data_IF_766433957397
#
_entry.id   IF_766433957397
#
_cell.length_a   1.000
_cell.length_b   1.000
_cell.length_c   1.000
_cell.angle_alpha   90.00
_cell.angle_beta   90.00
_cell.angle_gamma   90.00
#
_symmetry.space_group_name_H-M   'P 1'
#
loop_
_entity.id
_entity.type
_entity.pdbx_description
1 polymer ?
#
# COMPACT_ATOMS: atom_id res chain seq x y z
N UNK A 1 19.58 -7.92 13.47
CA UNK A 1 18.76 -6.90 13.15
C UNK A 1 19.30 -7.05 11.68
N UNK A 2 18.36 -8.03 11.18
CA UNK A 2 18.29 -8.52 9.63
C UNK A 2 18.01 -6.56 8.75
N UNK A 3 19.63 -6.37 7.84
CA UNK A 3 19.38 -5.22 7.10
C UNK A 3 18.33 -5.45 6.54
N UNK A 4 17.30 -3.90 6.58
CA UNK A 4 16.32 -3.47 5.39
C UNK A 4 17.03 -3.33 4.22
N UNK A 5 17.57 -4.55 3.59
CA UNK A 5 17.59 -4.16 1.89
C UNK A 5 16.16 -4.17 1.19
N UNK A 6 16.52 -2.96 0.37
CA UNK A 6 15.35 -2.46 -0.59
C UNK A 6 16.50 -2.91 -1.83
N UNK A 7 15.38 -2.92 -2.88
CA UNK A 7 15.55 -3.32 -4.51
C UNK A 7 14.94 -2.89 -5.25
N UNK A 8 15.22 -1.92 -6.14
CA UNK A 8 14.75 -0.89 -7.35
C UNK A 8 13.58 -2.43 -8.32
N UNK A 9 12.56 -1.97 -8.09
CA UNK A 9 11.62 -3.05 -8.96
C UNK A 9 11.20 -1.62 -10.63
N UNK A 10 10.53 -2.32 -11.84
CA UNK A 10 10.54 -1.89 -12.76
C UNK A 10 9.21 -2.12 -13.04
N UNK A 11 7.48 -1.34 -12.43
CA UNK A 11 6.35 -1.42 -12.82
C UNK A 11 5.90 -0.66 -14.23
N UNK A 12 5.05 -1.71 -14.57
CA UNK A 12 3.79 -1.37 -15.58
C UNK A 12 5.11 -1.54 -16.96
N UNK A 13 5.82 -2.30 -17.20
CA UNK A 13 6.87 -1.94 -18.32
C UNK A 13 8.31 -1.38 -18.32
N UNK A 14 8.40 -0.87 -16.71
CA UNK A 14 9.60 0.25 -16.50
C UNK A 14 9.33 1.72 -16.38
N UNK A 15 7.56 1.82 -16.63
CA UNK A 15 6.93 3.13 -16.72
C UNK A 15 7.54 4.02 -15.21
N UNK A 16 7.20 2.93 -14.18
CA UNK A 16 7.26 3.80 -13.15
C UNK A 16 8.36 2.76 -12.16
N UNK A 17 9.53 3.40 -11.74
CA UNK A 17 10.17 2.73 -10.34
C UNK A 17 10.20 2.81 -8.93
N UNK A 18 9.92 2.25 -8.26
CA UNK A 18 10.11 1.93 -6.64
C UNK A 18 11.00 1.24 -6.26
N UNK A 19 11.20 1.76 -4.94
CA UNK A 19 11.96 0.62 -3.99
C UNK A 19 11.11 -0.18 -3.00
N UNK A 20 11.05 -1.34 -2.99
CA UNK A 20 10.75 -2.55 -2.12
C UNK A 20 11.32 -3.45 -1.47
N UNK A 21 11.13 -3.86 -0.48
CA UNK A 21 12.34 -4.86 0.56
C UNK A 21 12.45 -6.14 -0.45
N UNK A 22 13.88 -6.18 -0.37
CA UNK A 22 14.23 -7.27 -0.98
C UNK A 22 13.28 -8.51 -1.29
N UNK A 23 12.82 -9.06 0.00
CA UNK A 23 12.39 -10.04 0.23
C UNK A 23 10.83 -10.22 -0.53
N UNK A 24 10.54 -9.12 -1.35
CA UNK A 24 9.20 -9.04 -2.24
C UNK A 24 9.58 -9.62 -3.36
N UNK A 25 8.90 -10.85 -3.58
CA UNK A 25 8.78 -11.18 -4.67
C UNK A 25 7.38 -10.92 -5.54
N UNK A 26 7.83 -10.85 -6.78
CA UNK A 26 6.62 -10.79 -7.88
C UNK A 26 5.61 -11.66 -8.12
N UNK A 27 4.50 -11.84 -8.04
CA UNK A 27 3.49 -12.77 -7.62
C UNK A 27 3.14 -12.98 -9.43
N UNK A 28 3.23 -11.75 -10.95
CA UNK A 28 2.46 -12.48 -12.20
C UNK A 28 3.20 -13.23 -12.59
N UNK A 29 4.73 -14.12 -12.32
CA UNK A 29 5.32 -15.26 -12.50
C UNK A 29 4.87 -15.88 -12.04
N UNK A 30 4.07 -16.72 -10.89
CA UNK A 30 2.60 -17.95 -10.47
C UNK A 30 1.28 -17.45 -10.76
N UNK A 31 0.47 -16.48 -10.76
CA UNK A 31 -0.29 -16.23 -11.37
C UNK A 31 -0.72 -14.68 -12.28
N UNK A 32 -1.87 -14.47 -13.09
CA UNK A 32 -2.71 -13.48 -13.64
C UNK A 32 -2.79 -12.36 -12.24
N UNK A 33 -1.90 -11.11 -12.79
CA UNK A 33 -2.32 -9.87 -12.08
C UNK A 33 -3.07 -9.12 -12.83
N UNK A 34 -4.15 -8.54 -12.86
CA UNK A 34 -4.56 -7.22 -13.40
C UNK A 34 -3.48 -6.48 -14.40
N UNK A 35 -3.86 -5.87 -15.17
CA UNK A 35 -2.60 -5.37 -16.30
C UNK A 35 -2.49 -4.05 -15.41
N UNK A 36 -3.79 -3.10 -14.72
CA UNK A 36 -3.14 -2.40 -14.07
C UNK A 36 -2.64 -2.44 -13.24
N UNK A 37 -2.36 -3.42 -12.18
CA UNK A 37 -1.99 -3.73 -10.99
C UNK A 37 -0.47 -4.68 -11.32
N UNK A 38 0.28 -4.43 -9.98
CA UNK A 38 1.51 -4.85 -9.72
C UNK A 38 1.36 -5.55 -8.30
N UNK A 39 1.50 -6.87 -8.20
CA UNK A 39 1.58 -7.21 -6.51
C UNK A 39 2.46 -7.91 -6.37
N UNK A 40 3.16 -7.51 -5.03
CA UNK A 40 4.33 -8.32 -4.54
C UNK A 40 4.47 -9.00 -3.51
N UNK A 41 4.50 -10.39 -2.72
CA UNK A 41 4.34 -11.22 -1.66
C UNK A 41 5.67 -11.10 -0.69
N UNK A 42 5.56 -10.58 0.35
CA UNK A 42 7.08 -11.24 1.32
C UNK A 42 7.67 -12.73 1.25
N UNK A 43 8.33 -12.86 0.53
CA UNK A 43 8.91 -14.77 1.07
C UNK A 43 8.74 -15.22 2.07
N UNK A 44 9.48 -14.28 3.20
CA UNK A 44 9.93 -14.74 3.89
C UNK A 44 8.33 -14.32 5.29
N UNK A 45 7.64 -13.44 5.12
CA UNK A 45 6.14 -13.19 5.66
C UNK A 45 4.78 -13.66 5.36
N UNK A 46 3.83 -13.10 5.75
CA UNK A 46 2.67 -12.88 5.05
C UNK A 46 2.43 -11.50 4.35
N UNK A 47 3.56 -10.25 4.20
CA UNK A 47 3.07 -9.06 4.04
C UNK A 47 3.02 -8.72 2.64
N UNK A 48 2.49 -7.65 1.59
CA UNK A 48 1.82 -7.81 0.76
C UNK A 48 2.17 -6.12 0.28
N UNK A 49 2.84 -6.05 -0.96
CA UNK A 49 2.57 -4.64 -1.54
C UNK A 49 1.91 -4.38 -2.61
N UNK A 50 0.70 -3.90 -3.24
CA UNK A 50 0.16 -4.03 -4.27
C UNK A 50 0.10 -2.35 -4.51
N UNK A 51 0.93 -2.28 -6.15
CA UNK A 51 0.37 -0.70 -7.12
C UNK A 51 -0.60 -1.24 -7.92
N UNK A 52 -1.66 0.05 -8.14
CA UNK A 52 -2.89 -0.63 -8.59
C UNK A 52 -2.87 1.06 -9.28
N UNK A 53 -2.91 1.61 -10.53
CA UNK A 53 -3.41 2.40 -11.49
C UNK A 53 -5.20 2.86 -11.76
N UNK A 54 -5.34 3.71 -11.13
CA UNK A 54 -6.96 3.72 -10.94
C UNK A 54 -7.28 5.00 -11.65
N UNK A 55 -8.18 5.20 -11.90
CA UNK A 55 -9.10 6.49 -12.26
C UNK A 55 -8.93 7.14 -11.38
N UNK A 56 -8.97 8.37 -11.17
CA UNK A 56 -9.00 9.75 -10.54
C UNK A 56 -10.59 10.35 -9.79
N UNK A 57 -10.84 9.40 -8.76
CA UNK A 57 -12.19 9.77 -7.99
C UNK A 57 -12.16 11.67 -7.73
N UNK A 58 -12.99 12.05 -8.06
CA UNK A 58 -13.18 13.69 -7.83
C UNK A 58 -14.64 13.19 -6.62
N UNK A 59 -13.81 13.57 -5.19
CA UNK A 59 -14.37 13.55 -4.29
C UNK A 59 -14.40 15.28 -3.60
N UNK A 60 -14.45 15.13 -1.89
CA UNK A 60 -14.81 16.93 -1.89
C UNK A 60 -13.19 17.36 -1.47
N UNK A 61 -12.72 16.51 -1.24
CA UNK A 61 -11.15 16.71 -0.80
C UNK A 61 -10.30 15.32 -1.20
N UNK A 62 -8.55 15.88 -0.87
CA UNK A 62 -7.84 14.76 -1.23
C UNK A 62 -8.27 13.46 0.05
N UNK A 63 -8.54 13.73 1.27
CA UNK A 63 -8.84 12.95 2.07
C UNK A 63 -9.90 12.52 2.09
N UNK A 64 -11.16 12.82 1.68
CA UNK A 64 -12.02 12.22 1.32
C UNK A 64 -11.72 10.74 0.00
N UNK A 65 -10.32 11.53 -1.45
CA UNK A 65 -10.71 10.45 -1.79
C UNK A 65 -9.36 9.61 -1.69
N UNK A 66 -8.32 9.73 -0.60
CA UNK A 66 -8.14 8.87 0.05
C UNK A 66 -9.35 7.40 1.00
N UNK A 67 -9.82 7.93 1.66
CA UNK A 67 -10.97 7.21 2.61
C UNK A 67 -11.45 6.25 1.15
N UNK A 68 -11.93 7.03 0.47
CA UNK A 68 -12.73 5.74 -0.90
C UNK A 68 -11.94 5.10 -1.26
N UNK A 69 -10.56 5.42 -1.47
CA UNK A 69 -9.80 4.37 -2.02
C UNK A 69 -9.39 3.30 -0.70
N UNK A 70 -9.15 3.52 0.44
CA UNK A 70 -9.61 2.25 1.07
C UNK A 70 -10.87 1.67 1.60
N UNK A 71 -12.05 2.37 0.86
CA UNK A 71 -12.92 1.33 1.14
C UNK A 71 -13.09 0.10 0.24
N UNK A 72 -12.65 0.54 -0.73
CA UNK A 72 -12.49 -0.60 -2.06
C UNK A 72 -11.44 -1.04 -1.68
N UNK A 73 -10.24 -1.02 -0.91
CA UNK A 73 -9.17 -1.95 -0.68
C UNK A 73 -9.98 -2.68 0.57
N UNK A 74 -10.82 -2.41 1.72
CA UNK A 74 -11.57 -3.51 2.50
C UNK A 74 -12.87 -3.58 1.96
N UNK A 75 -13.51 -3.67 1.60
CA UNK A 75 -14.52 -4.62 0.00
C UNK A 75 -15.53 -5.13 1.21
N UNK A 76 -16.40 -4.50 2.00
CA UNK A 76 -17.18 -5.28 2.67
C UNK A 76 -17.35 -4.91 4.11
N UNK A 77 -16.03 -5.27 4.56
CA UNK A 77 -15.65 -4.61 5.81
C UNK A 77 -15.32 -3.13 6.43
N UNK A 78 -15.52 -2.23 5.73
CA UNK A 78 -15.58 -0.63 5.50
C UNK A 78 -16.15 -0.19 7.41
N UNK A 79 -17.18 -1.21 7.56
CA UNK A 79 -17.80 -0.85 8.93
C UNK A 79 -17.06 -1.31 10.17
N UNK A 80 -16.00 -1.90 9.72
CA UNK A 80 -15.30 -2.76 11.14
C UNK A 80 -13.69 -2.06 10.98
N UNK A 81 -13.72 -1.56 10.12
CA UNK A 81 -12.43 -0.88 9.23
C UNK A 81 -11.98 0.65 10.27
N UNK A 82 -10.37 0.08 10.76
CA UNK A 82 -10.51 1.49 11.63
C UNK A 82 -9.59 2.16 11.38
N UNK A 83 -9.60 3.73 10.89
CA UNK A 83 -8.84 4.66 10.49
C UNK A 83 -8.14 5.35 11.79
N UNK A 84 -6.60 5.19 11.95
CA UNK A 84 -5.77 5.36 13.03
C UNK A 84 -4.94 6.60 12.07
N UNK A 85 -4.72 6.94 11.24
CA UNK A 85 -4.15 8.00 11.00
C UNK A 85 -4.17 8.70 9.55
N UNK A 86 -4.21 9.70 9.15
CA UNK A 86 -3.94 10.28 7.53
C UNK A 86 -3.43 11.53 7.81
N UNK A 87 -2.65 11.46 6.38
CA UNK A 87 -1.71 13.29 6.27
C UNK A 87 -1.35 13.05 4.77
N UNK A 88 -0.72 14.00 4.25
CA UNK A 88 -0.02 14.64 3.12
C UNK A 88 1.21 14.06 3.85
N UNK A 89 1.91 13.33 2.02
CA UNK A 89 2.79 13.06 2.00
C UNK A 89 4.01 13.76 1.01
N UNK A 90 5.22 13.32 0.86
CA UNK A 90 5.70 14.04 0.01
C UNK A 90 6.63 12.73 -0.67
N UNK A 91 6.60 13.25 -1.99
CA UNK A 91 7.58 12.46 -2.84
C UNK A 91 8.82 12.58 -3.15
N UNK A 92 10.28 12.16 -3.34
CA UNK A 92 11.33 12.88 -2.83
C UNK A 92 11.82 13.34 -4.70
N UNK A 93 11.23 12.27 -5.41
CA UNK A 93 11.12 12.52 -6.97
C UNK A 93 10.89 13.37 -7.71
N UNK A 94 9.38 13.51 -7.20
CA UNK A 94 8.05 14.25 -8.05
C UNK A 94 7.57 15.59 -6.93
N UNK A 95 8.18 15.90 -6.66
CA UNK A 95 8.17 16.87 -5.22
C UNK A 95 7.00 18.08 -5.42
N UNK A 96 6.56 18.24 -6.82
CA UNK A 96 4.99 18.93 -7.10
C UNK A 96 3.71 18.13 -6.93
N UNK A 97 4.20 16.88 -6.76
CA UNK A 97 2.93 15.59 -7.20
C UNK A 97 1.93 15.85 -5.98
N UNK A 98 0.91 16.00 -5.97
CA UNK A 98 -0.12 15.64 -4.61
C UNK A 98 0.10 13.94 -3.93
N UNK A 99 0.58 13.71 -2.84
CA UNK A 99 0.63 12.47 -2.37
C UNK A 99 -0.06 12.34 -0.92
N UNK A 100 -1.20 11.42 -0.71
CA UNK A 100 -1.29 11.18 1.05
C UNK A 100 -0.90 9.90 1.56
N UNK A 101 -1.41 9.97 2.74
CA UNK A 101 -1.14 8.15 3.44
C UNK A 101 -2.12 8.23 4.39
N UNK A 102 -2.55 6.99 4.76
CA UNK A 102 -3.12 6.55 5.89
C UNK A 102 -2.57 4.75 6.27
N UNK A 103 -2.81 5.20 7.57
CA UNK A 103 -2.52 3.84 8.26
C UNK A 103 -4.18 3.24 8.94
N UNK A 104 -4.42 2.18 8.63
CA UNK A 104 -6.04 1.87 9.01
C UNK A 104 -5.53 0.47 9.60
N UNK A 105 -6.21 -0.39 10.52
CA UNK A 105 -6.75 -1.89 10.43
C UNK A 105 -7.78 -2.52 10.36
N UNK A 106 -8.14 -3.24 9.50
CA UNK A 106 -9.09 -4.06 9.04
C UNK A 106 -9.09 -5.46 9.37
N UNK A 107 -10.50 -5.64 9.73
CA UNK A 107 -10.40 -7.67 10.00
C UNK A 107 -10.00 -8.54 9.03
N UNK A 108 -9.44 -9.75 8.90
CA UNK A 108 -9.53 -10.90 7.63
C UNK A 108 -10.21 -10.31 6.75
N UNK A 109 -9.84 -10.24 5.85
CA UNK A 109 -10.52 -10.16 4.52
C UNK A 109 -11.62 -11.34 4.01
N UNK A 110 -12.34 -11.23 3.38
CA UNK A 110 -13.53 -12.41 3.16
C UNK A 110 -12.44 -13.56 2.77
N UNK A 111 -11.56 -13.63 1.71
CA UNK A 111 -11.06 -14.60 1.03
C UNK A 111 -9.45 -14.87 2.02
N UNK A 112 -9.26 -14.31 3.57
CA UNK A 112 -8.80 -15.00 4.33
C UNK A 112 -9.31 -15.81 5.47
N UNK A 113 -10.40 -15.45 5.69
CA UNK A 113 -11.44 -15.75 6.96
C UNK A 113 -11.89 -17.91 6.42
N UNK A 114 -11.49 -18.30 7.57
CA UNK A 114 -11.40 -19.55 7.85
C UNK A 114 -10.59 -20.70 7.60
N UNK A 115 -9.33 -19.69 6.66
CA UNK A 115 -7.98 -20.36 6.14
C UNK A 115 -6.97 -21.11 7.92
N UNK A 116 -6.17 -21.97 7.08
CA UNK A 116 -5.31 -22.28 8.25
C UNK A 116 -4.13 -20.53 8.72
N UNK A 117 -3.91 -19.62 8.26
CA UNK A 117 -3.41 -18.58 8.04
C UNK A 117 -4.34 -17.29 8.15
N UNK A 118 -5.47 -17.68 8.87
CA UNK A 118 -6.46 -16.46 9.29
C UNK A 118 -5.93 -15.21 10.44
N UNK A 119 -5.07 -14.17 9.84
CA UNK A 119 -5.05 -13.27 11.04
C UNK A 119 -5.87 -12.87 11.46
N UNK A 120 -5.13 -12.15 13.07
CA UNK A 120 -6.40 -11.61 13.99
C UNK A 120 -6.58 -10.98 13.36
N UNK A 121 -6.19 -9.59 12.84
CA UNK A 121 -6.30 -8.24 11.62
C UNK A 121 -4.97 -8.22 10.60
N UNK A 122 -5.53 -7.14 9.78
CA UNK A 122 -4.43 -6.76 8.71
C UNK A 122 -4.62 -5.01 9.35
N UNK A 123 -3.15 -4.93 9.36
CA UNK A 123 -2.36 -3.52 8.90
C UNK A 123 -2.60 -3.08 7.52
N UNK A 124 -3.04 -1.69 7.27
CA UNK A 124 -2.80 -1.67 5.67
C UNK A 124 -2.41 -0.07 6.06
N UNK A 125 -1.20 0.15 5.37
CA UNK A 125 -0.32 1.33 5.10
C UNK A 125 -0.90 1.86 3.71
N UNK A 126 -1.47 3.06 3.61
CA UNK A 126 -1.87 3.24 2.10
C UNK A 126 -1.30 4.66 1.71
N UNK A 127 -0.85 4.62 0.71
CA UNK A 127 -0.03 5.95 -0.32
C UNK A 127 -1.39 6.04 -1.10
N UNK A 128 -1.60 7.12 -1.82
CA UNK A 128 -2.36 7.49 -2.98
C UNK A 128 -1.38 8.79 -3.58
N UNK A 129 -0.94 8.42 -4.40
CA UNK A 129 -0.56 9.40 -5.61
C UNK A 129 -1.39 10.13 -6.33
N UNK A 130 -1.35 11.53 -6.25
CA UNK A 130 -2.62 12.07 -7.65
C UNK A 130 -2.44 12.65 -8.31
N UNK A 131 -1.76 12.32 -9.72
CA UNK A 131 -1.74 12.73 -10.81
C UNK A 131 -3.57 13.45 -11.75
N UNK A 132 -3.67 14.74 -10.84
CA UNK A 132 -4.67 15.25 -11.64
C UNK A 132 -4.54 15.71 -13.20
N UNK A 133 -3.31 15.97 -13.85
CA UNK A 133 -3.56 15.91 -15.39
C UNK A 133 -3.81 15.17 -16.11
N UNK A 134 -3.56 13.84 -15.67
CA UNK A 134 -3.82 12.77 -15.73
C UNK A 134 -5.12 11.37 -15.64
N UNK A 135 -5.81 12.44 -14.77
CA UNK A 135 -6.91 11.89 -14.32
C UNK A 135 -6.85 10.61 -13.89
N UNK A 136 -5.73 10.53 -12.93
CA UNK A 136 -5.16 8.97 -12.20
C UNK A 136 -4.99 9.37 -10.79
N UNK A 137 -5.20 8.75 -10.17
CA UNK A 137 -5.38 7.85 -8.78
C UNK A 137 -4.07 6.65 -8.84
N UNK A 138 -2.82 6.46 -8.23
CA UNK A 138 -2.10 5.67 -7.83
C UNK A 138 -1.82 4.93 -6.75
N UNK A 139 -2.73 4.26 -6.34
CA UNK A 139 -3.12 3.81 -5.18
C UNK A 139 -1.68 2.21 -4.57
N UNK A 140 -1.16 2.86 -3.92
CA UNK A 140 -0.01 1.84 -3.19
C UNK A 140 -0.39 1.17 -1.51
N UNK A 141 -0.58 0.00 -2.19
CA UNK A 141 -1.17 -0.75 -0.32
C UNK A 141 -0.20 -1.88 -0.03
N UNK A 142 0.45 -1.54 1.07
CA UNK A 142 0.97 -2.59 1.72
C UNK A 142 0.09 -2.61 3.52
N UNK A 143 0.22 -4.57 2.64
CA UNK A 143 -1.42 -5.02 4.02
C UNK A 143 -0.18 -5.76 4.72
N UNK A 144 -0.14 -5.43 6.16
CA UNK A 144 0.66 -6.14 6.98
C UNK A 144 0.03 -6.84 7.78
N UNK A 145 -0.68 -8.51 7.18
CA UNK A 145 -1.19 -9.44 8.45
C UNK A 145 -0.43 -9.84 9.49
N UNK A 146 -1.51 -9.38 10.58
CA UNK A 146 -0.80 -10.00 12.33
C UNK A 146 -1.72 -11.24 12.26
N UNK A 147 -1.20 -12.47 12.17
CA UNK A 147 -1.18 -14.25 12.66
C UNK A 147 -1.23 -13.78 14.28
N UNK A 148 -1.90 -15.09 14.72
CA UNK A 148 -2.00 -15.45 16.02
C UNK A 148 -0.74 -15.88 16.31
N UNK A 149 0.20 -15.36 17.58
CA UNK A 149 1.87 -15.45 17.35
C UNK A 149 2.86 -14.92 17.23
N UNK A 150 2.19 -14.43 15.71
CA UNK A 150 3.58 -13.55 15.17
C UNK A 150 4.01 -12.46 15.55
N UNK A 151 2.93 -11.73 16.57
CA UNK A 151 3.31 -10.40 17.17
C UNK A 151 2.75 -10.36 18.66
N UNK A 152 3.48 -9.64 19.54
CA UNK A 152 2.87 -9.14 20.78
C UNK A 152 1.95 -8.47 20.76
N UNK A 153 0.49 -9.08 21.44
CA UNK A 153 -0.93 -7.91 20.90
C UNK A 153 -0.44 -6.98 22.51
N UNK A 154 -0.05 -6.67 23.02
CA UNK A 154 0.68 -5.46 24.11
C UNK A 154 1.67 -4.40 23.22
N UNK A 155 1.69 -4.54 22.29
CA UNK A 155 3.20 -3.69 21.76
C UNK A 155 2.20 -3.10 20.39
N UNK A 156 0.54 -3.72 20.38
CA UNK A 156 0.18 -3.17 19.02
C UNK A 156 -0.60 -1.90 19.50
N UNK A 157 -0.82 -1.10 19.62
CA UNK A 157 -2.11 -0.10 20.14
C UNK A 157 -1.86 1.09 18.70
N UNK A 158 -2.15 1.25 17.84
CA UNK A 158 -2.19 2.72 17.39
C UNK A 158 -2.58 3.64 17.40
N UNK A 159 -3.68 3.33 18.25
CA UNK A 159 -4.13 4.71 18.66
C UNK A 159 -3.05 5.83 20.00
N UNK A 160 -2.41 4.65 20.48
CA UNK A 160 -1.74 4.75 21.58
C UNK A 160 -0.25 4.86 21.01
N UNK A 161 -0.24 5.14 19.48
CA UNK A 161 1.23 5.26 18.74
C UNK A 161 2.56 3.81 18.97
N UNK A 162 1.60 3.08 19.54
CA UNK A 162 2.13 1.88 19.16
C UNK A 162 2.27 0.70 17.97
N UNK A 163 3.13 0.81 17.83
CA UNK A 163 2.99 -0.17 16.13
C UNK A 163 3.35 -1.28 16.43
N UNK A 164 4.21 -2.25 17.11
CA UNK A 164 4.70 -3.23 16.97
C UNK A 164 5.75 -3.68 15.68
N UNK A 165 6.07 -4.38 16.18
CA UNK A 165 6.98 -4.36 15.05
C UNK A 165 6.91 -4.62 13.37
N UNK A 166 5.58 -5.39 13.02
CA UNK A 166 5.02 -5.44 12.00
C UNK A 166 4.85 -4.09 11.34
N UNK A 167 4.25 -3.51 12.09
CA UNK A 167 3.58 -2.23 11.40
C UNK A 167 4.58 -1.54 11.11
N UNK A 168 5.86 -1.31 12.16
CA UNK A 168 6.75 -0.84 11.78
C UNK A 168 7.47 -0.85 10.74
N UNK A 169 7.81 -2.16 9.92
CA UNK A 169 7.87 -2.24 8.74
C UNK A 169 7.38 -2.03 7.78
N UNK A 170 5.92 -2.23 7.42
CA UNK A 170 4.96 -1.85 7.24
C UNK A 170 5.26 -0.37 6.86
N UNK A 171 5.61 0.81 8.10
CA UNK A 171 5.52 2.21 7.73
C UNK A 171 7.03 2.18 7.14
N UNK A 172 8.31 1.82 7.45
CA UNK A 172 9.54 1.82 6.81
C UNK A 172 9.37 1.85 5.46
N UNK A 173 8.35 0.61 4.77
CA UNK A 173 8.23 0.05 3.72
C UNK A 173 7.45 1.73 2.67
N UNK A 174 6.50 1.86 3.65
CA UNK A 174 5.86 3.41 3.21
C UNK A 174 7.11 4.94 2.96
N UNK A 175 7.86 4.51 4.01
CA UNK A 175 8.90 6.05 3.56
C UNK A 175 9.99 5.54 2.85
N UNK A 176 10.32 4.55 2.64
CA UNK A 176 11.03 4.07 1.13
C UNK A 176 10.36 4.52 -0.25
N UNK A 177 9.03 3.94 -0.23
CA UNK A 177 8.06 4.54 -1.22
C UNK A 177 8.31 5.28 -1.88
N UNK A 178 8.04 6.65 -0.75
CA UNK A 178 8.12 8.34 -1.00
C UNK A 178 9.45 8.42 -1.18
N UNK A 179 10.34 7.87 -0.94
CA UNK A 179 11.81 8.47 -1.14
C UNK A 179 12.01 7.84 -2.63
N UNK A 180 11.60 7.00 -2.93
CA UNK A 180 12.53 6.34 -4.28
C UNK A 180 11.46 6.30 -5.36
N UNK A 181 9.83 6.21 -5.35
CA UNK A 181 8.57 6.45 -6.24
C UNK A 181 8.80 7.25 -7.47
N UNK A 182 9.21 7.04 -8.60
CA UNK A 182 9.26 8.07 -9.39
C UNK A 182 8.41 7.14 -10.98
N UNK A 183 7.91 8.16 -11.89
CA UNK A 183 7.39 7.94 -12.82
C UNK A 183 8.76 8.28 -14.08
N UNK A 184 8.67 7.38 -15.00
CA UNK A 184 9.82 7.58 -15.83
C UNK A 184 9.47 7.41 -17.59
N UNK A 185 8.23 6.81 -17.62
CA UNK A 185 7.39 6.97 -18.58
C UNK A 185 6.16 7.97 -18.62
N UNK A 186 5.89 9.17 -18.76
CA UNK A 186 4.30 9.18 -18.59
C UNK A 186 3.36 8.67 -19.99
N UNK A 187 4.09 9.01 -21.24
CA UNK A 187 3.15 7.65 -22.10
C UNK A 187 2.43 6.59 -21.77
N UNK A 188 3.05 6.31 -20.56
CA UNK A 188 1.39 4.97 -19.80
C UNK A 188 0.20 5.79 -19.63
N UNK A 189 -0.13 6.92 -19.47
CA UNK A 189 -1.40 7.37 -18.85
C UNK A 189 -1.68 8.25 -20.19
N UNK A 190 -2.97 8.05 -20.43
CA UNK A 190 -3.49 8.87 -21.50
C UNK A 190 -3.51 10.19 -21.17
N UNK A 191 -3.64 11.44 -22.20
CA UNK A 191 -3.92 12.14 -22.14
C UNK A 191 -5.63 12.29 -22.83
N UNK A 192 -6.44 12.67 -21.95
CA UNK A 192 -7.57 13.24 -22.04
C UNK A 192 -7.46 14.51 -22.69
N UNK A 193 -7.31 15.18 -23.89
CA UNK A 193 -7.44 16.72 -24.57
C UNK A 193 -9.00 17.64 -23.89
#
# INVERSE_FOLDING_TARGET
MTSNQFKTVELFGGAIVADIPATFEDVSKIRQVPDNQEVYLDKDGFSSIVFDILERVEKGNDVEALKYHLSDIVDGDAGQTTLHNTGSAYLSKMPTTTAMTLLATSPPGEQQRGRANEPDFVGIVLIVVRLEEQKTDIVIAVNVPHLPGSYAKEDVNPAAGKYGNLLEAGKVVKEKVLESFEIKDWGLFVQED
#
